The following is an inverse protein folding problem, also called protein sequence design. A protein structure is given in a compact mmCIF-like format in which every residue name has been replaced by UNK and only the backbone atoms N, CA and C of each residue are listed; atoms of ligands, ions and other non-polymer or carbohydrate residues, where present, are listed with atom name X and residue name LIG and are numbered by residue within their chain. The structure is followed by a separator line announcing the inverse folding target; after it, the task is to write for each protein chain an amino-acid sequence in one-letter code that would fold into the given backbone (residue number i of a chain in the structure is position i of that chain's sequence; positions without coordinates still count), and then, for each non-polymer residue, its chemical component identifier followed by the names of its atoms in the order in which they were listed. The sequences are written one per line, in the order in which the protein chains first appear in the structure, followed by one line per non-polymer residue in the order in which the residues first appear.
data_IF_268758236507
#
_entry.id   IF_268758236507
#
_cell.length_a   1.000
_cell.length_b   1.000
_cell.length_c   1.000
_cell.angle_alpha   90.00
_cell.angle_beta   90.00
_cell.angle_gamma   90.00
#
_symmetry.space_group_name_H-M   'P 1'
#
loop_
_entity.id
_entity.type
_entity.pdbx_description
1 polymer ?
#
# COMPACT_ATOMS: atom_id res chain seq x y z
N UNK A 1 -32.64 -4.99 -5.55
CA UNK A 1 -31.60 -4.81 -6.10
C UNK A 1 -30.52 -5.91 -6.14
N UNK A 2 -30.48 -6.09 -7.17
CA UNK A 2 -29.15 -7.54 -7.05
C UNK A 2 -28.06 -6.66 -6.86
N UNK A 3 -27.62 -7.33 -5.85
CA UNK A 3 -26.15 -6.86 -5.57
C UNK A 3 -25.16 -7.49 -6.39
N UNK A 4 -24.53 -6.79 -7.04
CA UNK A 4 -23.72 -7.14 -8.41
C UNK A 4 -22.30 -8.50 -8.32
N UNK A 5 -22.09 -9.39 -8.66
CA UNK A 5 -21.07 -10.24 -8.65
C UNK A 5 -20.08 -9.68 -8.49
N UNK A 6 -19.37 -8.60 -8.41
CA UNK A 6 -18.28 -8.42 -7.48
C UNK A 6 -18.60 -8.11 -6.25
N UNK A 7 -19.57 -7.40 -5.48
CA UNK A 7 -19.74 -7.58 -4.25
C UNK A 7 -20.00 -8.79 -3.51
N UNK A 8 -20.78 -9.71 -4.50
CA UNK A 8 -20.53 -11.39 -3.97
C UNK A 8 -19.20 -12.08 -3.90
N UNK A 9 -18.73 -11.75 -4.96
CA UNK A 9 -17.18 -12.12 -4.72
C UNK A 9 -16.16 -11.57 -3.40
N UNK A 10 -16.56 -10.33 -3.05
CA UNK A 10 -16.00 -9.15 -2.12
C UNK A 10 -16.22 -9.93 -0.77
N UNK A 11 -17.88 -10.60 -0.80
CA UNK A 11 -18.19 -10.96 0.24
C UNK A 11 -17.07 -12.35 0.95
N UNK A 12 -17.13 -13.38 -0.07
CA UNK A 12 -16.23 -14.33 -0.05
C UNK A 12 -15.15 -13.59 0.58
N UNK A 13 -14.29 -12.80 0.83
CA UNK A 13 -13.07 -12.19 1.40
C UNK A 13 -13.61 -11.56 3.20
N UNK A 14 -14.89 -11.48 3.17
CA UNK A 14 -15.49 -10.63 4.49
C UNK A 14 -15.65 -9.24 4.45
N UNK A 15 -15.54 -8.66 2.55
CA UNK A 15 -15.74 -7.38 2.77
C UNK A 15 -17.53 -7.13 2.79
N UNK A 16 -17.91 -6.63 3.24
CA UNK A 16 -19.46 -6.23 3.54
C UNK A 16 -19.91 -5.44 2.67
N UNK A 17 -19.34 -4.97 1.51
CA UNK A 17 -19.08 -3.63 0.75
C UNK A 17 -17.95 -2.89 0.39
N UNK A 18 -17.98 -2.25 -1.27
CA UNK A 18 -17.15 -1.70 -2.05
C UNK A 18 -16.14 -0.77 -0.59
N UNK A 19 -16.50 0.20 0.21
CA UNK A 19 -16.19 1.17 1.24
C UNK A 19 -15.21 0.06 1.79
N UNK A 20 -15.57 -0.95 2.15
CA UNK A 20 -14.74 -1.48 3.42
C UNK A 20 -13.61 -2.42 2.43
N UNK A 21 -13.92 -2.31 1.19
CA UNK A 21 -12.52 -3.13 0.29
C UNK A 21 -11.33 -1.72 0.21
N UNK A 22 -12.28 -0.90 0.01
CA UNK A 22 -11.27 0.36 -0.63
C UNK A 22 -10.73 0.67 0.48
N UNK A 23 -11.17 0.76 1.62
CA UNK A 23 -10.37 1.63 3.25
C UNK A 23 -9.54 0.52 3.41
N UNK A 24 -9.53 -0.78 3.19
CA UNK A 24 -8.56 -1.99 3.39
C UNK A 24 -7.48 -1.67 2.50
N UNK A 25 -7.63 -1.38 1.52
CA UNK A 25 -6.85 -1.36 0.64
C UNK A 25 -5.86 0.09 0.61
N UNK A 26 -6.68 1.20 1.05
CA UNK A 26 -6.15 2.81 1.14
C UNK A 26 -6.72 2.83 1.97
N UNK A 27 -5.97 2.52 3.78
CA UNK A 27 -6.42 2.82 4.90
C UNK A 27 -6.26 4.64 4.97
N UNK A 28 -5.42 5.10 4.32
CA UNK A 28 -5.24 6.41 4.23
C UNK A 28 -6.70 7.34 3.84
N UNK A 29 -7.49 6.77 3.09
CA UNK A 29 -8.70 7.19 2.96
C UNK A 29 -9.54 7.72 4.54
N UNK A 30 -9.62 6.78 5.40
CA UNK A 30 -10.27 6.62 6.08
C UNK A 30 -9.86 7.65 7.29
N UNK A 31 -8.40 7.99 6.95
CA UNK A 31 -7.86 9.14 7.83
C UNK A 31 -7.67 10.62 7.12
N UNK A 32 -8.49 10.96 5.93
CA UNK A 32 -8.22 11.84 5.21
C UNK A 32 -7.19 12.45 4.51
N UNK A 33 -5.91 10.79 4.91
CA UNK A 33 -4.72 11.62 4.30
C UNK A 33 -3.83 11.34 3.09
N UNK A 34 -5.22 10.80 2.41
CA UNK A 34 -5.18 11.03 1.00
C UNK A 34 -4.62 11.59 -0.17
N UNK A 35 -4.94 13.12 0.47
CA UNK A 35 -4.42 14.20 -0.37
C UNK A 35 -2.63 14.78 0.16
N UNK A 36 -2.55 14.71 0.97
CA UNK A 36 -1.11 15.01 0.95
C UNK A 36 -0.05 13.55 0.82
N UNK A 37 -0.65 12.42 1.21
CA UNK A 37 0.03 11.45 0.61
C UNK A 37 0.27 11.31 -0.82
N UNK A 38 -0.67 11.31 -1.52
CA UNK A 38 -0.78 11.69 -2.82
C UNK A 38 0.59 12.42 -3.57
N UNK A 39 0.38 13.83 -2.94
CA UNK A 39 1.00 14.68 -3.07
C UNK A 39 2.33 14.66 -2.94
N UNK A 40 2.59 13.91 -1.76
CA UNK A 40 4.32 14.01 -1.48
C UNK A 40 4.61 12.22 -2.46
N UNK A 41 3.65 11.38 -3.17
CA UNK A 41 4.26 10.35 -3.79
C UNK A 41 4.33 11.01 -5.34
N UNK A 42 3.74 11.80 -5.86
CA UNK A 42 3.98 12.98 -7.11
C UNK A 42 5.38 13.72 -7.07
N UNK A 43 5.17 14.41 -6.21
CA UNK A 43 6.42 15.27 -5.67
C UNK A 43 7.77 14.53 -5.46
N UNK A 44 7.57 13.17 -4.80
CA UNK A 44 8.88 12.91 -4.35
C UNK A 44 8.88 11.43 -4.89
N UNK A 45 9.47 11.40 -5.86
CA UNK A 45 9.40 9.87 -6.75
C UNK A 45 10.84 9.52 -6.07
N UNK A 46 11.61 10.30 -5.41
CA UNK A 46 13.08 10.14 -4.59
C UNK A 46 13.22 9.04 -3.78
N UNK A 47 12.24 8.12 -3.73
CA UNK A 47 12.07 7.49 -2.59
C UNK A 47 13.04 6.20 -3.58
N UNK A 48 12.94 6.31 -5.10
CA UNK A 48 13.96 5.53 -5.59
C UNK A 48 15.55 5.84 -5.35
N UNK A 49 15.40 7.20 -5.54
CA UNK A 49 16.93 7.40 -5.07
C UNK A 49 17.09 7.66 -3.49
N UNK A 50 16.50 6.90 -2.29
CA UNK A 50 16.70 7.04 -1.40
C UNK A 50 17.16 5.10 -1.00
N UNK A 51 16.15 4.61 -1.55
CA UNK A 51 16.39 3.18 -2.17
C UNK A 51 17.63 2.85 -2.50
N UNK A 52 18.07 3.59 -3.76
CA UNK A 52 19.09 3.15 -4.70
C UNK A 52 20.23 3.50 -3.90
N UNK A 53 20.36 4.17 -2.82
CA UNK A 53 21.51 4.63 -2.22
C UNK A 53 22.07 3.88 -0.83
N UNK A 54 21.07 3.04 -0.50
CA UNK A 54 21.39 2.07 0.01
C UNK A 54 21.24 0.72 -0.15
N UNK A 55 21.31 0.08 -1.35
CA UNK A 55 21.00 -0.93 -2.05
C UNK A 55 21.06 -0.86 -3.35
N UNK A 56 22.29 -1.58 -4.16
CA UNK A 56 22.26 -1.23 -5.74
C UNK A 56 21.40 -2.16 -6.51
N UNK A 57 20.92 -2.02 -8.06
CA UNK A 57 19.72 -2.31 -8.73
C UNK A 57 20.07 -4.00 -8.99
N UNK A 58 19.27 -4.42 -8.19
CA UNK A 58 19.25 -5.91 -8.82
C UNK A 58 17.72 -5.82 -9.84
N UNK A 59 17.89 -6.43 -11.02
CA UNK A 59 16.21 -6.11 -11.70
C UNK A 59 15.75 -7.29 -10.99
N UNK A 60 14.31 -7.02 -10.99
CA UNK A 60 13.76 -7.97 -10.19
C UNK A 60 12.66 -8.05 -11.35
N UNK A 61 11.82 -9.45 -11.41
CA UNK A 61 10.59 -9.79 -12.32
C UNK A 61 9.64 -8.82 -11.46
N UNK A 62 8.92 -8.49 -12.40
CA UNK A 62 7.70 -7.13 -12.01
C UNK A 62 8.53 -5.75 -12.51
N UNK A 63 9.47 -5.22 -12.89
CA UNK A 63 10.08 -3.66 -12.85
C UNK A 63 9.84 -3.34 -11.49
N UNK A 64 10.13 -4.13 -10.78
CA UNK A 64 10.53 -3.65 -9.33
C UNK A 64 12.22 -3.30 -9.11
N UNK A 65 12.54 -2.48 -8.90
CA UNK A 65 14.04 -2.95 -7.95
C UNK A 65 14.11 -3.77 -7.13
N UNK A 66 15.00 -4.42 -7.10
CA UNK A 66 15.18 -5.29 -5.86
C UNK A 66 15.50 -5.16 -4.35
N UNK A 67 15.95 -4.47 -4.40
CA UNK A 67 15.79 -3.22 -3.04
C UNK A 67 14.19 -2.95 -2.32
N UNK A 68 13.22 -2.59 -3.65
CA UNK A 68 12.23 -2.05 -3.30
C UNK A 68 11.18 -3.54 -3.21
N UNK A 69 11.95 -4.20 -3.92
CA UNK A 69 11.22 -5.76 -3.96
C UNK A 69 11.41 -6.37 -2.72
N UNK A 70 12.30 -6.11 -1.62
CA UNK A 70 12.64 -6.58 -0.57
C UNK A 70 12.29 -5.64 0.43
N UNK A 71 12.09 -4.39 0.44
CA UNK A 71 11.92 -3.12 1.31
C UNK A 71 9.99 -3.69 1.60
N UNK A 72 9.55 -3.60 0.56
CA UNK A 72 7.70 -3.87 0.35
C UNK A 72 7.58 -5.33 0.78
N UNK A 73 8.02 -6.50 0.61
CA UNK A 73 8.04 -7.80 1.03
C UNK A 73 8.17 -7.88 2.70
N UNK A 74 9.16 -7.11 3.27
CA UNK A 74 9.17 -6.99 4.49
C UNK A 74 8.15 -6.13 5.06
N UNK A 75 7.46 -4.65 4.21
CA UNK A 75 6.44 -4.23 4.55
C UNK A 75 5.29 -5.01 4.92
N UNK A 76 4.76 -5.79 3.75
CA UNK A 76 3.64 -6.70 4.30
C UNK A 76 4.15 -8.11 5.06
N UNK A 77 5.06 -8.97 5.45
CA UNK A 77 5.07 -9.42 6.66
C UNK A 77 5.35 -8.73 7.72
N UNK A 78 5.73 -7.32 7.68
CA UNK A 78 5.15 -6.76 9.18
C UNK A 78 4.12 -6.21 9.46
N UNK A 79 2.98 -6.14 8.08
CA UNK A 79 1.92 -5.67 8.42
C UNK A 79 0.86 -6.83 8.99
N UNK A 80 1.07 -8.44 8.48
CA UNK A 80 0.78 -9.29 8.58
C UNK A 80 1.05 -9.95 10.15
N UNK A 81 2.27 -9.40 10.41
CA UNK A 81 2.96 -10.21 11.94
C UNK A 81 2.28 -9.13 13.50
N UNK A 82 2.20 -7.72 12.68
CA UNK A 82 1.70 -6.79 13.20
C UNK A 82 0.57 -7.17 13.33
N UNK A 83 -0.46 -7.59 12.51
CA UNK A 83 -1.83 -7.73 12.67
C UNK A 83 -2.16 -9.04 13.08
N UNK A 84 -1.62 -9.91 13.11
CA UNK A 84 -1.46 -11.48 13.90
C UNK A 84 -1.11 -10.98 15.36
N UNK A 85 -0.50 -10.43 15.60
CA UNK A 85 0.29 -10.01 16.86
C UNK A 85 -0.88 -9.08 17.72
N UNK A 86 -1.75 -7.68 17.30
CA UNK A 86 -2.77 -7.70 17.84
C UNK A 86 -3.41 -8.18 17.26
N UNK A 87 -4.14 -9.15 16.93
CA UNK A 87 -5.46 -9.89 16.82
C UNK A 87 -5.38 -10.95 18.15
N UNK A 88 -3.92 -11.10 18.69
CA UNK A 88 -4.10 -12.35 19.81
C UNK A 88 -3.86 -11.55 21.14
N UNK A 89 -3.45 -9.63 21.25
CA UNK A 89 -3.57 -9.11 21.86
C UNK A 89 -4.98 -8.94 22.45
N UNK A 90 -6.06 -8.25 20.97
CA UNK A 90 -7.25 -8.24 21.13
C UNK A 90 -8.26 -9.36 21.63
N UNK A 91 -7.62 -10.44 21.88
CA UNK A 91 -8.45 -11.69 22.17
C UNK A 91 -9.55 -12.18 20.91
N UNK A 92 -9.42 -11.17 19.79
CA UNK A 92 -9.92 -11.94 18.97
C UNK A 92 -9.75 -13.43 17.83
N UNK A 93 -10.22 -14.32 17.95
CA UNK A 93 -10.47 -14.98 17.19
C UNK A 93 -9.49 -15.82 15.86
N UNK A 94 -7.74 -15.86 15.72
CA UNK A 94 -7.36 -15.76 14.62
C UNK A 94 -8.48 -16.64 13.28
N UNK A 95 -9.12 -15.44 12.56
CA UNK A 95 -9.71 -16.59 11.28
C UNK A 95 -8.85 -16.75 10.12
N UNK A 96 -8.93 -17.56 9.37
CA UNK A 96 -8.63 -17.85 7.90
C UNK A 96 -9.22 -16.73 7.16
N UNK A 97 -10.25 -16.26 7.33
CA UNK A 97 -10.57 -15.03 6.83
C UNK A 97 -10.29 -13.42 6.40
N UNK A 98 -9.29 -13.44 7.85
CA UNK A 98 -8.20 -12.51 7.79
C UNK A 98 -7.53 -12.84 7.07
N UNK A 99 -6.75 -13.65 7.28
CA UNK A 99 -5.38 -14.20 6.25
C UNK A 99 -5.86 -14.19 4.65
N UNK A 100 -6.75 -14.37 4.53
CA UNK A 100 -7.53 -14.04 3.20
C UNK A 100 -7.62 -12.46 2.72
N UNK A 101 -8.06 -11.78 3.22
CA UNK A 101 -8.27 -10.33 3.11
C UNK A 101 -6.85 -9.83 2.91
N UNK A 102 -5.86 -10.08 3.62
CA UNK A 102 -4.56 -9.90 3.39
C UNK A 102 -4.08 -10.13 2.35
N UNK A 103 -4.11 -11.71 1.66
CA UNK A 103 -3.54 -12.24 0.76
C UNK A 103 -4.05 -11.64 -0.05
N UNK A 104 -5.41 -11.18 -0.50
CA UNK A 104 -6.38 -10.31 -1.33
C UNK A 104 -5.70 -9.34 -1.54
N UNK A 105 -5.48 -8.24 -0.92
CA UNK A 105 -4.86 -7.32 -0.70
C UNK A 105 -3.39 -6.80 -1.08
N UNK A 106 -2.48 -7.97 -1.10
CA UNK A 106 -1.19 -8.42 -1.17
C UNK A 106 -1.55 -8.23 -2.94
N UNK A 107 -2.28 -9.34 -3.16
CA UNK A 107 -2.44 -9.85 -4.54
C UNK A 107 -2.96 -8.55 -5.51
N UNK A 108 -3.74 -7.64 -5.58
CA UNK A 108 -4.05 -6.45 -5.62
C UNK A 108 -3.08 -5.18 -6.03
N UNK A 109 -2.43 -5.28 -4.87
CA UNK A 109 -1.04 -4.29 -4.92
C UNK A 109 -0.10 -4.59 -5.70
N UNK A 110 0.17 -6.16 -6.53
CA UNK A 110 1.08 -6.58 -7.23
C UNK A 110 0.59 -6.00 -8.79
N UNK A 111 -1.30 -6.37 -8.85
CA UNK A 111 -1.67 -6.37 -10.16
C UNK A 111 -1.42 -4.94 -10.13
N UNK A 112 -1.79 -3.90 -9.71
CA UNK A 112 -1.39 -2.35 -9.36
C UNK A 112 -0.45 -2.45 -10.23
N UNK A 113 0.64 -2.14 -9.60
CA UNK A 113 2.04 -2.37 -9.67
C UNK A 113 2.63 -2.88 -11.41
N UNK A 114 2.29 -4.31 -11.39
CA UNK A 114 2.59 -5.00 -12.49
C UNK A 114 1.68 -4.17 -14.16
N UNK A 115 0.72 -3.78 -13.81
CA UNK A 115 0.15 -3.37 -14.88
C UNK A 115 0.83 -2.23 -15.46
N UNK A 116 1.45 -1.08 -14.97
CA UNK A 116 2.02 0.01 -15.43
C UNK A 116 3.19 -0.35 -16.22
N UNK A 117 3.70 -1.38 -15.84
CA UNK A 117 5.06 -2.07 -15.61
C UNK A 117 4.71 -2.79 -17.19
N UNK A 118 3.95 -3.75 -17.54
CA UNK A 118 3.50 -4.10 -18.61
C UNK A 118 3.14 -3.47 -19.75
N UNK A 119 2.72 -2.04 -19.53
CA UNK A 119 2.34 -1.17 -20.16
C UNK A 119 3.67 -0.33 -20.64
N UNK A 120 4.57 0.43 -19.55
CA UNK A 120 5.98 0.85 -20.12
C UNK A 120 6.31 -0.38 -20.85
N UNK A 121 6.73 -1.33 -20.70
CA UNK A 121 7.50 -2.07 -21.82
C UNK A 121 6.68 -2.10 -23.52
N UNK A 122 5.54 -2.74 -23.36
CA UNK A 122 4.99 -2.53 -24.36
C UNK A 122 4.74 -1.27 -25.22
N UNK A 123 4.93 0.03 -24.54
CA UNK A 123 5.27 0.86 -25.23
C UNK A 123 6.87 1.46 -25.70
N UNK A 124 7.72 1.03 -24.92
CA UNK A 124 9.16 0.82 -24.96
C UNK A 124 9.15 0.29 -26.60
N UNK A 125 8.85 -1.55 -26.58
CA UNK A 125 8.95 -2.15 -27.74
C UNK A 125 8.21 -1.32 -29.19
N UNK A 126 7.43 -0.30 -29.09
CA UNK A 126 6.86 0.64 -29.86
C UNK A 126 7.21 1.30 -30.04
N UNK A 127 8.84 2.05 -29.85
CA UNK A 127 8.91 3.35 -29.69
C UNK A 127 8.57 4.51 -29.34
N UNK A 128 7.78 3.92 -28.64
CA UNK A 128 6.67 5.55 -28.36
C UNK A 128 7.31 5.72 -26.55
N UNK A 129 8.58 6.39 -26.30
CA UNK A 129 9.22 6.96 -25.32
C UNK A 129 8.95 7.66 -24.30
N UNK A 130 7.94 8.28 -24.81
CA UNK A 130 7.07 9.55 -24.00
C UNK A 130 6.15 8.59 -23.54
N UNK A 131 5.40 7.46 -23.63
CA UNK A 131 4.23 6.88 -23.06
C UNK A 131 4.80 5.97 -22.18
N UNK A 132 6.40 5.45 -22.26
CA UNK A 132 6.48 4.55 -21.80
C UNK A 132 7.16 5.33 -20.02
N UNK A 133 7.70 6.75 -20.43
CA UNK A 133 7.90 7.26 -19.40
C UNK A 133 6.92 7.68 -18.46
N UNK A 134 5.90 7.94 -19.26
CA UNK A 134 4.73 8.11 -18.21
C UNK A 134 4.17 7.04 -17.38
N UNK A 135 4.35 5.93 -18.06
CA UNK A 135 3.94 4.40 -17.75
C UNK A 135 5.21 4.34 -15.92
N UNK A 136 6.63 4.28 -16.49
CA UNK A 136 7.28 4.16 -15.71
C UNK A 136 7.12 5.19 -14.01
N UNK A 137 6.71 6.55 -14.48
CA UNK A 137 6.36 7.52 -13.47
C UNK A 137 5.23 6.75 -12.73
N UNK A 138 4.44 6.70 -13.03
CA UNK A 138 2.91 6.24 -13.20
C UNK A 138 3.26 5.25 -11.98
N UNK A 139 4.06 3.64 -12.24
CA UNK A 139 4.41 2.90 -11.70
C UNK A 139 5.34 2.91 -10.26
N UNK A 140 6.53 4.30 -10.16
CA UNK A 140 6.45 4.65 -9.26
C UNK A 140 5.79 5.45 -8.19
N UNK A 141 5.23 6.30 -8.65
CA UNK A 141 3.71 6.69 -7.85
C UNK A 141 3.53 5.60 -7.15
N UNK A 142 2.60 4.59 -7.99
CA UNK A 142 1.73 3.22 -7.36
C UNK A 142 2.87 2.56 -6.18
N UNK A 143 3.98 2.50 -6.35
CA UNK A 143 4.58 1.91 -5.65
C UNK A 143 4.88 2.27 -4.19
N UNK A 144 5.41 3.92 -4.27
CA UNK A 144 5.41 4.69 -3.37
C UNK A 144 3.82 5.12 -2.21
N UNK A 145 3.05 5.11 -2.98
CA UNK A 145 1.25 5.39 -2.50
C UNK A 145 1.25 4.08 -1.73
N UNK A 146 1.79 2.39 -2.33
CA UNK A 146 1.45 1.41 -1.34
C UNK A 146 2.03 1.26 -0.22
N UNK A 147 3.46 1.74 -0.71
CA UNK A 147 4.22 1.56 0.47
C UNK A 147 3.72 2.47 1.67
N UNK A 148 2.76 3.69 1.52
CA UNK A 148 2.52 4.37 2.47
C UNK A 148 0.93 4.08 3.09
N UNK A 149 0.77 3.18 2.58
CA UNK A 149 -0.66 2.14 2.74
C UNK A 149 -0.44 1.53 3.76
N UNK A 150 0.72 0.68 3.71
CA UNK A 150 1.06 -0.44 4.26
C UNK A 150 1.70 0.35 5.80
N UNK A 151 2.32 1.58 5.77
CA UNK A 151 2.89 1.93 6.90
C UNK A 151 1.64 2.24 7.41
N UNK A 152 0.93 3.06 7.10
CA UNK A 152 -0.46 3.47 7.86
C UNK A 152 -1.00 2.12 8.78
N UNK A 153 -0.99 0.75 7.81
CA UNK A 153 -2.01 -0.47 8.49
C UNK A 153 -0.45 -0.51 9.31
N UNK A 154 0.49 -0.89 9.67
CA UNK A 154 1.15 -1.61 10.47
C UNK A 154 1.31 -0.65 11.81
N UNK A 155 1.01 0.63 11.90
CA UNK A 155 0.79 1.64 12.70
C UNK A 155 -0.74 1.58 13.03
N UNK A 156 -2.13 1.20 13.00
CA UNK A 156 -2.94 1.07 13.45
C UNK A 156 -2.91 -0.53 14.19
N UNK A 157 -2.20 -1.72 13.73
CA UNK A 157 -1.75 -2.73 14.07
C UNK A 157 -1.03 -1.91 15.54
N UNK A 158 0.09 -1.52 15.61
CA UNK A 158 1.20 -1.11 16.35
C UNK A 158 0.38 -0.49 17.93
N UNK A 159 -0.80 0.22 17.11
CA UNK A 159 -1.29 1.08 18.19
C UNK A 159 -2.79 0.23 19.12
N UNK A 160 -2.61 -0.63 18.22
CA UNK A 160 -3.49 -1.86 19.37
C UNK A 160 -2.86 -2.77 20.13
N UNK A 161 -1.27 -3.07 19.61
CA UNK A 161 -0.74 -3.89 20.39
C UNK A 161 -0.14 -3.22 21.84
N UNK A 162 0.21 -1.85 21.91
CA UNK A 162 0.34 -0.58 22.44
C UNK A 162 -0.61 -0.03 23.30
N UNK A 163 -1.97 -1.07 23.45
CA UNK A 163 -3.26 -0.41 24.21
C UNK A 163 -3.34 1.17 24.18
N UNK A 164 -3.40 1.58 22.71
CA UNK A 164 -3.74 2.82 22.59
C UNK A 164 -4.74 2.91 21.25
N UNK A 165 -5.59 4.08 21.46
CA UNK A 165 -6.59 3.91 20.06
C UNK A 165 -5.57 3.88 18.67
N UNK A 166 -6.56 3.60 17.94
CA UNK A 166 -5.92 3.11 16.15
C UNK A 166 -5.30 3.96 15.74
N UNK A 167 -5.78 5.71 16.32
CA UNK A 167 -5.85 6.98 15.94
C UNK A 167 -4.55 7.54 16.00
N UNK A 168 -3.80 7.02 17.54
CA UNK A 168 -2.76 7.88 17.59
C UNK A 168 -1.38 7.64 17.63
N UNK A 169 -1.05 6.73 16.65
CA UNK A 169 0.09 7.05 16.09
C UNK A 169 -0.12 7.79 14.54
N UNK A 170 -1.68 7.74 13.82
CA UNK A 170 -1.98 8.36 12.83
C UNK A 170 -2.25 10.09 13.28
N UNK A 171 -2.51 10.40 13.91
CA UNK A 171 -2.57 11.57 14.96
C UNK A 171 -1.12 12.59 14.94
N UNK A 172 -0.40 11.59 15.36
CA UNK A 172 0.77 12.25 15.31
C UNK A 172 1.76 12.51 13.73
N UNK A 173 1.07 11.70 13.19
CA UNK A 173 1.71 11.86 11.82
C UNK A 173 1.08 13.10 10.68
N UNK A 174 0.13 12.98 11.09
CA UNK A 174 -0.58 14.25 10.90
C UNK A 174 -0.41 15.65 11.56
N UNK A 175 0.05 15.63 12.38
CA UNK A 175 0.12 16.90 13.38
C UNK A 175 1.60 17.21 12.81
N UNK A 176 2.52 16.54 12.31
CA UNK A 176 4.02 16.06 11.69
C UNK A 176 3.71 16.79 10.84
N UNK A 177 2.66 16.36 9.55
CA UNK A 177 2.53 16.58 8.31
C UNK A 177 1.84 18.65 7.94
N UNK A 178 1.07 18.71 9.21
CA UNK A 178 0.44 19.85 9.57
C UNK A 178 1.78 20.54 9.37
N UNK A 179 2.40 20.69 10.58
CA UNK A 179 3.63 21.34 11.27
C UNK A 179 4.54 21.49 10.27
N UNK A 180 4.92 20.96 9.05
CA UNK A 180 6.01 20.82 7.58
C UNK A 180 5.15 22.14 6.89
N UNK A 181 3.89 21.88 6.23
CA UNK A 181 3.04 22.84 5.35
C UNK A 181 3.12 24.51 6.06
N UNK A 182 2.74 24.56 7.44
CA UNK A 182 2.70 25.57 8.10
C UNK A 182 4.06 26.40 8.46
N UNK A 183 5.26 25.78 9.19
CA UNK A 183 6.53 26.35 8.89
C UNK A 183 7.06 26.68 7.38
#
# INVERSE_FOLDING_TARGET
MKKGWFVQMLATYDYHGLINFFESLAPSVRYSLTKPLLVLSVLYPGITAFTAMFFPAVEATLGISGPAFIAMSAAFIMELASGLAASHISKQQFSSLRLSRFTFKVFIYLVIIAVPYHWQENFLARHKEFMAAVFDWLQSVLIVQIAFENIISILENLAVITGKDKTAWINKIKDKLTSLYNG
#
